data_IF_752507966143
#
_entry.id   IF_752507966143
#
_cell.length_a   1.000
_cell.length_b   1.000
_cell.length_c   1.000
_cell.angle_alpha   90.00
_cell.angle_beta   90.00
_cell.angle_gamma   90.00
#
_symmetry.space_group_name_H-M   'P 1'
#
loop_
_entity.id
_entity.type
_entity.pdbx_description
1 polymer ?
#
# COMPACT_ATOMS: atom_id res chain seq x y z
N UNK A 1 10.77 3.13 -16.86
CA UNK A 1 10.16 3.87 -15.97
C UNK A 1 8.34 3.86 -16.48
N UNK A 2 7.38 4.27 -15.34
CA UNK A 2 5.90 4.04 -15.91
C UNK A 2 5.36 4.79 -16.78
N UNK A 3 6.13 5.94 -17.11
CA UNK A 3 6.08 6.69 -18.32
C UNK A 3 6.81 6.44 -19.47
N UNK A 4 7.22 5.33 -19.57
CA UNK A 4 7.86 4.77 -20.69
C UNK A 4 9.06 5.56 -21.43
N UNK A 5 10.05 5.98 -20.46
CA UNK A 5 11.06 7.40 -20.19
C UNK A 5 12.06 6.18 -20.10
N UNK A 6 13.62 5.69 -20.92
CA UNK A 6 14.39 5.19 -20.63
C UNK A 6 15.10 5.48 -19.75
N UNK A 7 15.54 5.47 -18.72
CA UNK A 7 16.72 5.96 -17.51
C UNK A 7 18.09 5.25 -17.73
N UNK A 8 19.01 5.93 -18.26
CA UNK A 8 20.50 5.00 -18.20
C UNK A 8 21.31 5.26 -17.55
N UNK A 9 22.02 4.67 -16.29
CA UNK A 9 23.26 5.09 -15.24
C UNK A 9 23.93 4.22 -15.74
N UNK A 10 25.57 4.93 -15.79
CA UNK A 10 26.62 4.23 -16.04
C UNK A 10 27.16 2.78 -15.43
N UNK A 11 26.60 3.01 -14.11
CA UNK A 11 26.56 1.70 -12.70
C UNK A 11 25.49 1.91 -12.50
N UNK A 12 25.55 1.08 -10.99
CA UNK A 12 24.32 0.80 -10.08
C UNK A 12 24.74 2.34 -9.41
N UNK A 13 23.48 2.74 -9.09
CA UNK A 13 23.42 4.15 -8.18
C UNK A 13 24.24 4.30 -7.22
N UNK A 14 24.27 4.52 -6.20
CA UNK A 14 25.62 4.72 -5.00
C UNK A 14 24.70 5.73 -4.24
N UNK A 15 23.71 7.16 -4.74
CA UNK A 15 23.24 8.02 -3.67
C UNK A 15 22.02 7.66 -4.43
N UNK A 16 20.97 7.35 -3.76
CA UNK A 16 19.53 7.15 -4.15
C UNK A 16 18.60 8.56 -3.41
N UNK A 17 17.79 8.85 -3.41
CA UNK A 17 16.80 9.80 -3.48
C UNK A 17 15.64 9.02 -3.63
N UNK A 18 14.53 9.04 -2.58
CA UNK A 18 13.64 8.07 -2.47
C UNK A 18 12.40 9.11 -2.12
N UNK A 19 11.15 9.50 -3.16
CA UNK A 19 10.05 10.17 -2.84
C UNK A 19 8.66 9.34 -2.42
N UNK A 20 8.87 7.97 -2.23
CA UNK A 20 7.91 6.67 -2.38
C UNK A 20 8.02 6.45 -1.26
N UNK A 21 7.19 6.50 0.12
CA UNK A 21 7.80 4.88 1.27
C UNK A 21 7.95 3.79 0.55
N UNK A 22 7.15 3.38 -0.27
CA UNK A 22 7.05 1.76 -0.72
C UNK A 22 8.19 1.62 -1.32
N UNK A 23 8.62 2.57 -2.41
CA UNK A 23 9.86 2.86 -3.02
C UNK A 23 10.83 2.60 -2.14
N UNK A 24 11.11 3.44 -1.17
CA UNK A 24 11.99 3.29 -0.02
C UNK A 24 12.33 2.29 0.60
N UNK A 25 10.68 1.49 0.85
CA UNK A 25 11.11 -0.07 1.74
C UNK A 25 11.51 -0.94 0.54
N UNK A 26 11.06 -0.72 -0.77
CA UNK A 26 11.31 -2.01 -1.79
C UNK A 26 13.20 -1.49 -2.15
N UNK A 27 13.84 -0.36 -2.01
CA UNK A 27 15.22 -0.55 -2.14
C UNK A 27 16.02 -0.77 -0.85
N UNK A 28 15.30 -1.05 0.40
CA UNK A 28 15.71 -1.69 1.58
C UNK A 28 15.48 -3.18 1.44
N UNK A 29 14.58 -3.69 1.12
CA UNK A 29 14.34 -4.85 1.05
C UNK A 29 15.02 -5.62 0.04
N UNK A 30 15.58 -4.90 -0.99
CA UNK A 30 16.63 -5.55 -2.55
C UNK A 30 18.18 -5.21 -1.71
N UNK A 31 18.46 -5.11 -0.42
CA UNK A 31 19.95 -5.07 0.21
C UNK A 31 20.44 -3.77 -0.56
N UNK A 32 19.94 -3.11 -0.58
CA UNK A 32 20.14 -1.20 -0.97
C UNK A 32 20.01 -0.24 -0.11
N UNK A 33 19.47 -0.19 1.06
CA UNK A 33 19.46 0.50 2.34
C UNK A 33 20.45 1.83 2.21
N UNK A 34 21.46 1.28 2.04
CA UNK A 34 22.92 1.76 2.85
C UNK A 34 23.44 3.15 1.48
N UNK A 35 22.30 3.06 0.35
CA UNK A 35 22.77 3.84 -0.80
C UNK A 35 21.44 5.00 -1.02
N UNK A 36 20.78 5.00 0.01
CA UNK A 36 19.74 5.79 0.63
C UNK A 36 20.12 7.11 1.19
N UNK A 37 20.18 7.89 0.41
CA UNK A 37 20.58 9.76 1.24
C UNK A 37 19.26 10.48 1.03
N UNK A 38 18.32 10.06 0.99
CA UNK A 38 17.08 11.19 1.18
C UNK A 38 16.01 10.13 1.08
N UNK A 39 14.88 10.45 1.74
CA UNK A 39 13.26 10.07 1.62
C UNK A 39 12.33 10.76 1.80
N UNK A 40 11.32 10.26 1.39
CA UNK A 40 10.24 10.87 1.92
C UNK A 40 10.09 11.32 2.99
N UNK A 41 8.38 12.70 3.20
CA UNK A 41 8.42 12.84 5.28
C UNK A 41 7.84 11.63 5.97
N UNK A 42 7.49 10.43 5.15
CA UNK A 42 6.51 9.84 5.51
C UNK A 42 7.56 8.12 5.60
N UNK A 43 8.55 8.02 5.29
CA UNK A 43 9.15 6.80 5.03
C UNK A 43 9.73 6.89 6.78
N UNK A 44 9.09 5.81 6.92
CA UNK A 44 9.35 5.11 8.02
C UNK A 44 9.73 3.71 8.71
N UNK A 45 9.97 2.97 7.63
CA UNK A 45 10.05 1.78 7.83
C UNK A 45 11.76 1.34 6.27
N UNK A 46 12.51 0.72 6.90
CA UNK A 46 12.97 0.14 8.01
C UNK A 46 13.20 1.15 9.17
N UNK A 47 13.69 1.18 10.47
CA UNK A 47 13.72 2.32 11.27
C UNK A 47 15.17 2.87 11.34
N UNK A 48 16.00 2.04 10.05
CA UNK A 48 16.76 3.15 9.77
C UNK A 48 17.21 4.49 8.98
N UNK A 49 16.25 4.26 8.08
CA UNK A 49 15.81 5.38 6.98
C UNK A 49 15.45 6.50 8.09
N UNK A 50 14.73 6.53 9.07
CA UNK A 50 13.82 7.93 9.88
C UNK A 50 15.14 8.90 10.20
N UNK A 51 16.12 8.86 10.21
CA UNK A 51 17.46 9.38 10.32
C UNK A 51 17.73 10.09 9.42
N UNK A 52 17.72 9.68 7.92
CA UNK A 52 17.49 10.26 6.37
C UNK A 52 16.99 11.59 6.42
N UNK A 53 17.92 12.77 6.10
CA UNK A 53 17.09 13.68 5.43
C UNK A 53 15.80 13.61 4.73
N UNK A 54 14.90 14.54 5.21
CA UNK A 54 13.37 14.32 4.51
C UNK A 54 13.01 15.17 4.11
N UNK A 55 13.30 14.76 2.81
CA UNK A 55 13.07 15.66 1.86
C UNK A 55 11.55 15.86 1.20
N UNK A 56 10.54 16.47 1.58
CA UNK A 56 9.29 16.56 1.51
C UNK A 56 8.33 15.52 0.87
N UNK A 57 7.07 15.56 0.94
CA UNK A 57 6.12 14.54 0.00
C UNK A 57 5.31 14.57 -0.96
N UNK A 58 4.64 13.48 -1.61
CA UNK A 58 4.23 13.90 -2.60
C UNK A 58 4.11 14.90 -3.69
N UNK A 59 3.48 16.08 -2.60
CA UNK A 59 3.12 16.98 -3.22
C UNK A 59 3.83 18.53 -3.09
N UNK A 60 4.74 18.25 -2.40
CA UNK A 60 5.43 18.72 -2.06
C UNK A 60 7.20 19.12 -2.13
N UNK A 61 7.45 18.25 -2.65
CA UNK A 61 8.68 18.09 -2.88
C UNK A 61 9.78 19.31 -2.37
N UNK A 62 10.71 19.25 -1.40
CA UNK A 62 11.79 20.43 -1.12
C UNK A 62 13.00 19.80 -2.53
N UNK A 63 12.82 20.43 -3.58
CA UNK A 63 13.84 20.43 -4.63
C UNK A 63 15.67 20.59 -4.15
N UNK A 64 15.41 21.82 -3.88
CA UNK A 64 16.78 22.39 -3.52
C UNK A 64 17.33 21.25 -2.68
N UNK A 65 16.39 20.91 -1.56
CA UNK A 65 17.09 19.76 -0.26
C UNK A 65 17.59 18.45 -1.25
N UNK A 66 16.60 18.05 -2.68
CA UNK A 66 16.84 16.82 -3.20
C UNK A 66 18.67 17.52 -3.77
N UNK A 67 18.51 18.04 -4.56
CA UNK A 67 19.90 19.07 -5.35
C UNK A 67 20.97 19.17 -4.41
N UNK A 68 20.69 19.32 -3.67
CA UNK A 68 21.79 19.56 -2.27
C UNK A 68 22.30 17.84 -1.76
N UNK A 69 21.49 16.75 -2.03
CA UNK A 69 22.34 15.21 -1.99
C UNK A 69 23.12 14.88 -2.81
N UNK A 70 22.62 15.56 -4.14
CA UNK A 70 23.62 15.07 -5.37
C UNK A 70 23.05 13.55 -5.42
N UNK A 71 21.71 13.21 -5.72
CA UNK A 71 21.88 11.77 -5.43
C UNK A 71 22.20 11.41 -7.70
N UNK A 72 22.56 10.10 -7.42
CA UNK A 72 22.41 9.62 -8.70
C UNK A 72 21.31 8.90 -9.40
N UNK A 73 20.31 9.20 -8.59
CA UNK A 73 19.02 8.83 -9.28
C UNK A 73 18.02 9.37 -8.24
N UNK A 74 17.10 9.83 -8.50
CA UNK A 74 15.61 10.14 -7.73
C UNK A 74 14.14 9.16 -8.08
N UNK A 75 14.05 8.48 -7.20
CA UNK A 75 13.19 7.74 -7.44
C UNK A 75 11.58 8.41 -7.07
N UNK A 76 10.47 8.87 -7.60
CA UNK A 76 9.37 9.20 -7.14
C UNK A 76 7.84 8.47 -7.84
N UNK A 77 7.20 9.00 -7.05
CA UNK A 77 5.47 8.26 -8.14
C UNK A 77 5.51 8.98 -9.56
N UNK A 78 4.85 8.65 -10.55
CA UNK A 78 4.76 8.82 -12.09
C UNK A 78 4.10 9.86 -12.03
N UNK A 79 3.00 10.22 -10.78
CA UNK A 79 2.07 11.49 -10.29
C UNK A 79 2.49 12.69 -9.63
N UNK A 80 3.83 12.24 -9.56
CA UNK A 80 4.79 13.14 -9.04
C UNK A 80 4.95 14.98 -9.87
N UNK A 81 4.70 15.97 -9.19
CA UNK A 81 4.58 17.15 -10.27
C UNK A 81 6.08 17.78 -9.73
N UNK A 82 6.84 17.40 -9.25
CA UNK A 82 8.12 17.32 -9.02
C UNK A 82 9.35 16.94 -10.69
N UNK A 83 8.92 15.98 -10.75
CA UNK A 83 9.79 15.16 -11.80
C UNK A 83 10.11 16.27 -13.27
N UNK A 84 9.09 17.48 -13.71
CA UNK A 84 9.85 17.99 -14.92
C UNK A 84 11.03 18.78 -14.06
N UNK A 85 10.67 19.67 -13.49
CA UNK A 85 11.44 20.36 -12.54
C UNK A 85 12.95 19.59 -11.92
N UNK A 86 12.67 18.59 -11.26
CA UNK A 86 14.57 17.88 -11.06
C UNK A 86 14.93 17.42 -12.31
N UNK A 87 14.39 16.80 -13.45
CA UNK A 87 14.93 16.38 -15.04
C UNK A 87 15.77 17.96 -14.94
N UNK A 88 14.94 18.99 -15.15
CA UNK A 88 15.30 20.29 -15.58
C UNK A 88 16.80 20.92 -14.94
N UNK A 89 16.91 20.33 -14.01
CA UNK A 89 18.00 20.57 -12.94
C UNK A 89 19.10 19.29 -13.54
N UNK A 90 18.99 18.42 -14.52
CA UNK A 90 19.95 17.45 -15.04
C UNK A 90 20.24 16.37 -13.76
N UNK A 91 18.85 16.12 -13.18
CA UNK A 91 18.66 15.07 -12.12
C UNK A 91 17.97 13.70 -12.83
N UNK A 92 19.34 12.36 -12.65
CA UNK A 92 17.92 10.83 -13.21
C UNK A 92 16.98 10.99 -12.90
N UNK A 93 15.95 10.76 -12.88
CA UNK A 93 14.44 10.33 -12.31
C UNK A 93 13.85 9.11 -12.93
N UNK A 94 13.62 8.66 -11.87
CA UNK A 94 12.79 6.75 -12.59
C UNK A 94 11.42 7.05 -11.52
N UNK A 95 10.63 7.41 -12.30
CA UNK A 95 8.78 7.26 -12.10
C UNK A 95 8.21 6.03 -11.86
N UNK A 96 8.23 5.62 -11.28
CA UNK A 96 7.42 4.49 -10.29
C UNK A 96 6.05 3.96 -9.59
N UNK A 97 5.06 3.97 -10.16
CA UNK A 97 3.70 3.92 -8.84
C UNK A 97 3.10 2.38 -9.24
N UNK A 98 3.12 1.84 -8.30
CA UNK A 98 2.17 0.83 -8.23
C UNK A 98 1.18 0.52 -7.19
N UNK A 99 -0.11 0.44 -8.30
CA UNK A 99 -1.51 0.93 -7.53
C UNK A 99 -1.81 -0.71 -7.64
N UNK A 100 -1.54 -1.51 -8.44
CA UNK A 100 -1.97 -3.11 -8.97
C UNK A 100 -1.05 -4.02 -7.70
N UNK A 101 -1.66 -5.20 -7.75
CA UNK A 101 -0.35 -6.34 -7.20
C UNK A 101 0.27 -7.05 -8.26
N UNK A 102 0.60 -6.50 -9.21
CA UNK A 102 1.24 -6.80 -10.83
C UNK A 102 2.20 -5.64 -10.87
N UNK A 103 1.92 -4.54 -10.62
CA UNK A 103 2.80 -3.38 -10.47
C UNK A 103 3.56 -3.57 -8.95
N UNK A 104 3.07 -4.19 -8.11
CA UNK A 104 4.57 -4.43 -7.22
C UNK A 104 5.54 -5.29 -7.54
N UNK A 105 5.17 -6.36 -8.26
CA UNK A 105 6.19 -7.38 -9.05
C UNK A 105 7.31 -6.46 -9.91
N UNK A 106 6.30 -5.60 -10.75
CA UNK A 106 6.91 -4.27 -11.99
C UNK A 106 8.08 -4.01 -11.27
N UNK A 107 7.67 -3.13 -10.25
CA UNK A 107 8.57 -2.45 -9.73
C UNK A 107 9.40 -3.14 -8.85
N UNK A 108 9.63 -4.22 -7.92
CA UNK A 108 10.56 -5.32 -7.61
C UNK A 108 11.44 -5.47 -8.54
N UNK A 109 10.81 -5.54 -9.82
CA UNK A 109 12.01 -6.46 -10.98
C UNK A 109 12.82 -4.61 -11.04
N UNK A 110 12.00 -4.10 -11.47
CA UNK A 110 12.74 -2.32 -12.29
C UNK A 110 13.97 -2.55 -10.99
N UNK A 111 13.63 -2.09 -9.49
CA UNK A 111 14.22 -1.61 -9.15
C UNK A 111 15.65 -2.37 -8.98
N UNK A 112 15.57 -3.69 -8.86
CA UNK A 112 16.25 -5.14 -9.01
C UNK A 112 17.18 -4.81 -9.50
N UNK A 113 17.06 -4.63 -11.04
CA UNK A 113 17.43 -4.15 -12.56
C UNK A 113 18.33 -3.04 -12.18
N UNK A 114 17.97 -1.59 -11.94
CA UNK A 114 18.26 -0.60 -11.38
C UNK A 114 19.89 -0.39 -10.52
N UNK A 115 19.74 -1.08 -9.87
CA UNK A 115 20.50 -1.82 -8.09
C UNK A 115 21.37 -2.95 -8.74
N UNK A 116 21.35 -3.39 -10.15
CA UNK A 116 22.26 -4.13 -10.81
C UNK A 116 22.54 -5.64 -9.96
N UNK A 117 21.00 -5.79 -10.12
CA UNK A 117 20.71 -7.18 -8.63
C UNK A 117 19.40 -8.25 -9.54
N UNK A 118 19.33 -8.17 -10.88
CA UNK A 118 18.18 -8.47 -11.76
C UNK A 118 16.91 -9.14 -11.00
N UNK A 119 18.26 -10.42 -10.35
CA UNK A 119 17.11 -11.60 -10.32
C UNK A 119 16.70 -11.52 -8.89
N UNK A 120 16.76 -10.49 -7.83
CA UNK A 120 16.65 -9.94 -6.63
C UNK A 120 15.12 -9.58 -6.70
N UNK A 121 14.77 -9.15 -7.61
CA UNK A 121 13.34 -8.62 -7.40
C UNK A 121 12.67 -10.13 -7.94
N UNK A 122 12.75 -10.67 -8.54
CA UNK A 122 11.84 -11.77 -8.48
C UNK A 122 11.85 -13.18 -7.52
N UNK A 123 13.05 -13.44 -7.01
CA UNK A 123 12.93 -13.46 -5.69
C UNK A 123 11.98 -13.20 -4.32
N UNK A 124 12.62 -11.56 -4.54
CA UNK A 124 11.42 -10.83 -3.22
C UNK A 124 9.72 -11.27 -4.23
N UNK A 125 9.30 -11.10 -4.80
CA UNK A 125 8.09 -11.61 -5.56
C UNK A 125 7.75 -12.72 -4.64
N UNK A 126 8.37 -14.00 -5.40
CA UNK A 126 7.99 -15.43 -4.61
C UNK A 126 7.67 -15.36 -3.21
N UNK A 127 8.88 -14.80 -2.56
CA UNK A 127 8.62 -15.03 -1.13
C UNK A 127 7.28 -13.86 -0.87
N UNK A 128 6.86 -12.90 -1.38
CA UNK A 128 5.94 -12.34 -0.77
C UNK A 128 4.90 -12.99 -1.41
N UNK A 129 4.70 -13.59 -2.21
CA UNK A 129 3.59 -14.58 -3.12
C UNK A 129 2.92 -15.84 -1.64
N UNK A 130 4.57 -16.25 -1.45
CA UNK A 130 4.44 -17.69 -0.64
C UNK A 130 3.81 -16.78 0.76
N UNK A 131 4.28 -15.74 1.40
CA UNK A 131 3.88 -15.10 2.42
C UNK A 131 2.33 -14.85 2.36
N UNK A 132 1.38 -14.30 0.83
CA UNK A 132 0.27 -14.45 1.11
C UNK A 132 -0.35 -15.07 1.11
N UNK A 133 0.13 -16.68 0.56
CA UNK A 133 -0.82 -18.04 0.63
C UNK A 133 -0.78 -18.20 1.97
N UNK A 134 0.43 -18.09 2.48
CA UNK A 134 0.29 -18.11 3.98
C UNK A 134 -0.91 -18.06 4.78
N UNK A 135 -0.72 -16.25 4.56
CA UNK A 135 -1.58 -15.61 5.71
C UNK A 135 -3.09 -16.29 4.65
N UNK A 136 -3.52 -16.35 3.30
CA UNK A 136 -4.59 -16.67 3.09
C UNK A 136 -5.64 -18.51 3.46
N UNK A 137 -4.36 -19.21 3.72
CA UNK A 137 -4.53 -20.49 4.61
C UNK A 137 -4.96 -20.17 5.64
N UNK A 138 -4.58 -19.21 6.67
CA UNK A 138 -5.35 -19.10 8.27
C UNK A 138 -6.35 -18.92 7.83
N UNK A 139 -6.92 -18.31 7.09
CA UNK A 139 -8.30 -17.55 6.98
C UNK A 139 -9.05 -18.76 7.45
N UNK A 140 -10.13 -18.44 8.27
CA UNK A 140 -11.18 -19.46 8.71
C UNK A 140 -12.42 -19.12 7.53
N UNK A 141 -12.94 -20.57 7.30
CA UNK A 141 -13.91 -21.18 6.17
C UNK A 141 -15.01 -20.05 6.25
N UNK A 142 -15.25 -20.01 7.52
CA UNK A 142 -16.83 -19.03 7.90
C UNK A 142 -17.05 -17.33 7.69
N UNK A 143 -15.41 -17.45 7.27
CA UNK A 143 -15.09 -15.82 6.62
C UNK A 143 -15.14 -15.53 5.23
N UNK A 144 -14.67 -16.65 4.86
CA UNK A 144 -14.74 -16.71 2.95
C UNK A 144 -15.98 -16.81 2.44
N UNK A 145 -15.78 -15.60 1.45
CA UNK A 145 -17.25 -15.02 0.87
C UNK A 145 -17.64 -13.94 1.38
N UNK A 146 -17.15 -13.27 2.35
CA UNK A 146 -17.56 -12.39 3.28
C UNK A 146 -17.71 -11.46 2.26
N UNK A 147 -18.73 -10.82 1.86
CA UNK A 147 -18.66 -9.15 1.34
C UNK A 147 -18.09 -7.92 2.18
N UNK A 148 -16.91 -7.30 1.81
CA UNK A 148 -16.05 -6.90 2.32
C UNK A 148 -16.18 -5.61 1.47
N UNK A 149 -16.47 -3.89 2.48
CA UNK A 149 -16.17 -2.82 1.88
C UNK A 149 -14.69 -2.18 2.52
N UNK A 150 -13.40 -2.08 2.14
CA UNK A 150 -12.51 -1.70 2.39
C UNK A 150 -12.29 0.17 2.16
N UNK A 151 -12.28 1.02 3.12
CA UNK A 151 -12.39 2.11 2.95
C UNK A 151 -10.62 2.95 3.63
N UNK A 152 -10.27 3.50 2.55
CA UNK A 152 -9.15 3.65 2.37
C UNK A 152 -9.15 5.49 2.96
N UNK A 153 -9.61 6.14 3.04
CA UNK A 153 -10.26 7.25 3.26
C UNK A 153 -11.42 7.86 3.51
N UNK A 154 -11.70 8.52 4.24
CA UNK A 154 -12.93 8.99 5.14
C UNK A 154 -14.18 9.69 3.97
N UNK A 155 -13.78 10.01 3.60
CA UNK A 155 -13.94 11.00 2.45
C UNK A 155 -15.00 10.56 0.70
N UNK A 156 -15.55 9.16 1.11
CA UNK A 156 -15.47 7.62 0.80
C UNK A 156 -14.44 7.56 -0.12
N UNK A 157 -13.18 7.22 0.22
CA UNK A 157 -12.41 6.48 -1.17
C UNK A 157 -12.13 4.63 -0.66
N UNK A 158 -12.72 4.33 -1.39
CA UNK A 158 -12.68 2.71 -1.16
C UNK A 158 -11.52 1.94 -2.02
N UNK A 159 -10.86 0.97 -1.80
CA UNK A 159 -10.18 -0.02 -2.46
C UNK A 159 -10.92 -1.04 -3.28
N UNK A 160 -10.70 -0.78 -4.66
CA UNK A 160 -11.56 -1.46 -5.43
C UNK A 160 -10.77 -2.71 -5.66
N UNK A 161 -11.65 -3.91 -6.44
CA UNK A 161 -10.94 -4.95 -6.60
C UNK A 161 -9.81 -4.89 -7.58
N UNK A 162 -9.69 -3.56 -8.62
CA UNK A 162 -8.52 -3.68 -9.25
C UNK A 162 -7.43 -3.58 -8.22
N UNK A 163 -7.60 -2.73 -7.12
CA UNK A 163 -6.42 -2.40 -6.71
C UNK A 163 -5.20 -3.60 -6.00
N UNK A 164 -3.57 -3.69 -5.40
CA UNK A 164 -3.60 -4.03 -4.69
C UNK A 164 -3.88 -4.86 -3.51
N UNK A 165 -5.09 -3.92 -2.48
CA UNK A 165 -5.59 -3.93 -1.36
C UNK A 165 -7.05 -5.07 -2.01
N UNK A 166 -7.50 -4.53 -2.86
CA UNK A 166 -8.55 -5.97 -3.39
C UNK A 166 -7.82 -7.15 -3.95
N UNK A 167 -7.01 -7.10 -4.52
CA UNK A 167 -6.26 -8.36 -4.88
C UNK A 167 -5.93 -9.05 -3.42
N UNK A 168 -5.25 -8.59 -2.52
CA UNK A 168 -5.17 -9.08 -1.32
C UNK A 168 -6.65 -9.89 -0.61
N UNK A 169 -7.66 -9.04 -0.68
CA UNK A 169 -8.76 -8.88 -0.06
C UNK A 169 -9.36 -10.81 -1.12
N UNK A 170 -9.56 -10.64 -2.19
CA UNK A 170 -9.62 -11.89 -3.22
C UNK A 170 -8.79 -13.02 -2.30
N UNK A 171 -7.41 -13.13 -2.72
CA UNK A 171 -6.90 -13.91 -2.20
C UNK A 171 -7.22 -14.67 -0.65
N UNK A 172 -7.26 -13.83 -0.05
CA UNK A 172 -7.88 -14.32 1.46
C UNK A 172 -9.78 -14.54 1.38
N UNK A 173 -9.73 -14.61 0.47
CA UNK A 173 -11.67 -15.02 0.27
C UNK A 173 -12.22 -14.12 0.45
N UNK A 174 -12.29 -13.22 0.15
CA UNK A 174 -13.55 -12.28 0.29
C UNK A 174 -14.12 -11.70 -0.63
N UNK A 175 -15.33 -11.04 -0.86
CA UNK A 175 -15.81 -10.37 -1.85
C UNK A 175 -15.85 -9.04 -2.03
N UNK A 176 -14.98 -8.68 -3.00
CA UNK A 176 -15.29 -7.12 -2.85
C UNK A 176 -16.24 -6.72 -2.96
N UNK A 177 -17.31 -5.27 -2.26
CA UNK A 177 -18.31 -4.66 -3.01
C UNK A 177 -17.87 -3.58 -4.15
N UNK A 178 -16.99 -3.21 -4.08
CA UNK A 178 -16.04 -2.40 -5.10
C UNK A 178 -15.89 -2.95 -6.26
N UNK A 179 -16.37 -2.74 -7.73
CA UNK A 179 -15.92 -3.82 -8.85
C UNK A 179 -14.75 -3.06 -9.48
N UNK A 180 -14.33 -4.15 -10.13
CA UNK A 180 -13.03 -3.69 -10.88
C UNK A 180 -12.81 -2.51 -12.02
N UNK A 181 -14.47 -2.17 -12.53
CA UNK A 181 -14.56 -1.48 -13.57
C UNK A 181 -14.84 0.43 -12.82
N UNK A 182 -14.75 0.29 -11.88
CA UNK A 182 -14.61 1.65 -10.99
C UNK A 182 -13.27 2.05 -10.75
N UNK A 183 -12.21 1.43 -11.25
CA UNK A 183 -10.47 1.54 -10.89
C UNK A 183 -9.98 0.96 -9.49
N UNK A 184 -9.03 1.53 -9.46
CA UNK A 184 -8.34 0.75 -7.96
C UNK A 184 -8.62 1.42 -6.84
N UNK A 185 -9.11 2.83 -6.86
CA UNK A 185 -9.24 3.38 -5.40
C UNK A 185 -10.22 4.85 -6.05
N UNK A 186 -11.82 4.13 -6.19
CA UNK A 186 -12.75 5.12 -6.26
C UNK A 186 -13.49 5.99 -4.84
N UNK A 187 -14.13 6.70 -5.20
CA UNK A 187 -14.77 8.05 -4.80
C UNK A 187 -15.87 7.36 -4.32
N UNK A 188 -16.36 7.05 -3.40
CA UNK A 188 -18.00 6.56 -3.70
C UNK A 188 -19.07 7.49 -3.49
N UNK A 189 -20.22 7.29 -3.59
CA UNK A 189 -21.43 7.98 -3.10
C UNK A 189 -21.69 7.00 -1.70
N UNK A 190 -21.51 7.46 -0.49
CA UNK A 190 -21.82 6.93 0.94
C UNK A 190 -23.15 5.96 0.72
N UNK A 191 -24.08 6.51 -0.07
CA UNK A 191 -25.60 4.99 -0.28
C UNK A 191 -24.95 4.48 -0.94
N UNK A 192 -23.88 3.56 -1.82
CA UNK A 192 -23.90 2.85 -2.54
C UNK A 192 -23.23 1.79 -1.53
N UNK A 193 -22.63 2.06 -0.40
CA UNK A 193 -22.33 1.43 0.37
C UNK A 193 -23.20 0.25 1.66
N UNK A 194 -24.43 1.56 1.48
CA UNK A 194 -25.63 1.01 2.16
C UNK A 194 -26.39 0.25 1.33
N UNK A 195 -26.80 0.22 0.45
CA UNK A 195 -27.35 -0.73 -0.64
C UNK A 195 -26.37 -1.95 -0.93
N UNK A 196 -25.19 -1.78 -1.17
CA UNK A 196 -24.61 -2.91 -1.00
C UNK A 196 -24.52 -3.79 0.48
N UNK A 197 -24.76 -3.28 1.28
CA UNK A 197 -25.05 -3.91 2.70
C UNK A 197 -24.01 -4.99 2.85
N UNK A 198 -22.27 -4.68 3.25
CA UNK A 198 -21.19 -5.44 3.21
C UNK A 198 -21.30 -6.23 4.41
N UNK A 199 -20.67 -7.40 4.99
CA UNK A 199 -20.91 -8.08 5.60
C UNK A 199 -19.43 -7.92 6.50
N UNK A 200 -18.41 -7.35 6.46
CA UNK A 200 -17.30 -6.51 6.33
C UNK A 200 -17.05 -5.41 6.37
N UNK A 201 -16.80 -4.34 7.23
CA UNK A 201 -15.89 -2.82 7.30
C UNK A 201 -14.71 -3.09 7.64
N UNK A 202 -13.58 -3.04 6.76
CA UNK A 202 -12.15 -2.60 6.83
C UNK A 202 -11.79 -1.42 7.15
N UNK A 203 -11.37 -0.21 8.01
CA UNK A 203 -11.03 1.20 7.97
C UNK A 203 -10.28 1.58 9.22
N UNK A 204 -9.55 2.55 9.07
CA UNK A 204 -8.66 3.05 10.34
C UNK A 204 -9.53 3.26 11.46
N UNK A 205 -9.13 2.85 12.49
CA UNK A 205 -9.33 3.31 14.13
C UNK A 205 -9.99 4.71 14.10
N UNK A 206 -9.62 5.60 13.12
CA UNK A 206 -10.14 7.08 13.27
C UNK A 206 -11.22 6.90 12.78
N UNK A 207 -11.53 6.38 11.33
CA UNK A 207 -12.87 6.00 10.52
C UNK A 207 -13.62 5.27 11.76
N UNK A 208 -13.33 4.55 12.09
CA UNK A 208 -14.27 3.42 12.72
C UNK A 208 -15.17 4.01 14.02
N UNK A 209 -14.43 5.28 14.23
CA UNK A 209 -15.25 6.00 15.79
C UNK A 209 -16.79 6.73 15.00
N UNK A 210 -16.10 6.99 13.61
CA UNK A 210 -17.45 7.73 12.71
C UNK A 210 -18.32 6.97 12.46
N UNK A 211 -18.61 5.48 12.21
CA UNK A 211 -19.43 4.57 11.63
C UNK A 211 -20.35 4.94 11.61
N UNK A 212 -20.66 4.40 12.82
CA UNK A 212 -22.13 4.57 13.27
C UNK A 212 -22.91 5.52 13.14
N UNK A 213 -22.13 6.48 13.05
CA UNK A 213 -23.05 8.23 13.33
C UNK A 213 -23.11 8.47 11.86
N UNK A 214 -22.69 7.57 10.65
CA UNK A 214 -22.69 8.15 9.50
C UNK A 214 -24.35 7.82 8.56
N UNK A 215 -24.84 8.75 8.01
CA UNK A 215 -25.84 9.26 7.62
C UNK A 215 -26.88 7.33 6.91
N UNK A 216 -27.85 6.34 7.59
CA UNK A 216 -27.75 5.17 6.97
C UNK A 216 -27.45 4.31 7.11
N UNK A 217 -26.10 4.20 7.52
CA UNK A 217 -25.05 3.30 8.21
C UNK A 217 -25.32 2.07 9.32
N UNK A 218 -25.88 3.07 10.47
CA UNK A 218 -26.11 1.98 11.49
C UNK A 218 -27.02 0.80 11.12
N UNK A 219 -27.77 0.76 9.71
CA UNK A 219 -28.18 -0.56 9.72
C UNK A 219 -27.57 -1.71 8.88
N UNK A 220 -26.24 -1.07 8.63
CA UNK A 220 -25.35 -2.08 7.49
C UNK A 220 -25.02 -3.29 8.55
N UNK A 221 -25.26 -4.56 7.87
CA UNK A 221 -24.51 -5.81 8.28
C UNK A 221 -23.62 -5.81 9.25
N UNK A 222 -22.64 -5.48 8.50
CA UNK A 222 -21.28 -5.39 9.56
C UNK A 222 -21.33 -4.79 10.48
N UNK A 223 -22.03 -3.33 10.79
CA UNK A 223 -21.66 -2.84 11.72
C UNK A 223 -22.66 -3.65 13.01
N UNK A 224 -23.98 -4.11 12.73
CA UNK A 224 -25.25 -4.93 13.39
C UNK A 224 -24.61 -6.06 14.10
N UNK A 225 -23.61 -7.03 13.12
CA UNK A 225 -22.89 -8.10 13.28
C UNK A 225 -21.57 -7.74 14.19
N UNK A 226 -21.81 -6.64 14.07
CA UNK A 226 -19.97 -5.89 14.93
C UNK A 226 -18.57 -6.59 14.29
N UNK A 227 -18.76 -6.28 12.85
CA UNK A 227 -17.50 -7.37 12.02
C UNK A 227 -17.40 -5.91 11.31
N UNK A 228 -16.76 -4.89 12.43
CA UNK A 228 -15.88 -4.56 11.98
C UNK A 228 -13.82 -4.23 11.90
N UNK A 229 -12.97 -4.74 11.04
CA UNK A 229 -11.42 -4.32 11.58
C UNK A 229 -11.09 -2.84 11.20
N UNK A 230 -10.82 -2.64 12.78
CA UNK A 230 -9.58 -1.11 12.96
C UNK A 230 -8.90 -1.62 12.96
N UNK A 231 -8.23 -0.46 12.29
CA UNK A 231 -6.32 -0.80 12.03
C UNK A 231 -5.79 0.39 12.58
N UNK A 232 -4.67 0.23 13.13
CA UNK A 232 -3.79 1.69 13.72
C UNK A 232 -3.28 2.16 13.02
N UNK A 233 -2.37 3.26 13.30
CA UNK A 233 -1.81 4.06 11.68
C UNK A 233 -0.74 3.03 11.46
N UNK A 234 -0.13 2.51 12.38
CA UNK A 234 1.19 1.34 11.95
C UNK A 234 0.64 0.54 11.17
N UNK A 235 -0.80 -0.04 11.77
CA UNK A 235 -1.21 -0.98 10.22
C UNK A 235 -1.83 -0.22 8.85
N UNK A 236 -2.41 1.11 9.14
CA UNK A 236 -2.80 1.83 7.78
C UNK A 236 -0.96 1.76 6.95
N UNK A 237 -0.17 1.86 7.58
CA UNK A 237 0.97 2.26 7.16
C UNK A 237 1.44 1.09 6.10
N UNK A 238 1.08 -0.43 6.48
CA UNK A 238 1.59 -1.39 5.90
C UNK A 238 0.75 -1.36 5.10
N UNK A 239 -0.39 -1.65 4.81
CA UNK A 239 -1.71 -1.95 4.26
C UNK A 239 -1.82 -0.65 3.34
N UNK A 240 -1.48 0.56 3.15
CA UNK A 240 -1.62 1.66 2.15
C UNK A 240 -0.64 1.64 1.36
N UNK A 241 0.61 1.08 1.89
CA UNK A 241 1.50 0.62 0.88
C UNK A 241 2.39 -0.29 0.12
N UNK A 242 1.68 -0.26 -1.12
CA UNK A 242 2.09 -1.27 -2.30
C UNK A 242 3.60 -1.26 -2.24
N UNK A 243 4.19 -2.51 -1.57
CA UNK A 243 5.43 -2.50 -1.76
C UNK A 243 5.83 -3.94 -1.30
N UNK A 244 7.42 -4.55 -0.66
CA UNK A 244 7.72 -5.08 0.06
C UNK A 244 7.35 -5.83 1.57
N UNK A 245 5.83 -5.25 2.37
CA UNK A 245 5.63 -5.39 3.18
C UNK A 245 3.98 -6.17 2.55
N UNK A 246 3.90 -6.63 1.58
CA UNK A 246 2.35 -7.46 1.23
C UNK A 246 2.01 -8.79 1.87
N UNK A 247 3.13 -9.36 2.55
CA UNK A 247 2.90 -10.38 3.28
C UNK A 247 2.27 -9.88 4.48
N UNK A 248 3.02 -9.03 5.00
CA UNK A 248 3.01 -8.40 6.60
C UNK A 248 1.24 -7.71 6.53
N UNK A 249 0.53 -7.16 5.18
CA UNK A 249 -0.57 -6.74 5.01
C UNK A 249 -1.79 -8.06 4.95
N UNK A 250 -1.23 -9.09 4.76
CA UNK A 250 -2.13 -10.06 4.33
C UNK A 250 -2.29 -10.89 5.32
N UNK A 251 -1.15 -10.50 6.40
CA UNK A 251 -1.25 -11.13 7.86
C UNK A 251 -1.96 -10.47 8.65
N UNK A 252 -1.76 -9.11 8.79
CA UNK A 252 -2.86 -8.16 9.26
C UNK A 252 -4.04 -8.34 9.21
N UNK A 253 -4.16 -8.61 8.00
CA UNK A 253 -6.09 -8.50 7.54
C UNK A 253 -6.73 -10.00 7.77
N UNK A 254 -5.37 -10.98 7.93
CA UNK A 254 -6.15 -12.30 8.28
C UNK A 254 -6.24 -12.48 9.76
N UNK A 255 -5.47 -11.93 10.14
CA UNK A 255 -5.59 -11.71 11.67
C UNK A 255 -6.89 -11.36 12.05
N UNK A 256 -7.81 -9.89 12.12
CA UNK A 256 -8.37 -9.07 11.73
C UNK A 256 -10.06 -9.97 11.12
N UNK A 257 -9.48 -11.32 10.66
CA UNK A 257 -10.73 -11.67 9.82
C UNK A 257 -10.73 -13.57 11.23
N UNK A 258 -9.71 -13.68 11.32
CA UNK A 258 -9.48 -14.99 12.07
C UNK A 258 -10.16 -14.41 13.97
N UNK A 259 -10.09 -13.12 14.27
CA UNK A 259 -11.07 -12.58 15.54
C UNK A 259 -12.11 -12.94 15.05
N UNK A 260 -12.82 -12.31 14.33
CA UNK A 260 -14.04 -12.12 13.80
C UNK A 260 -14.82 -13.13 13.77
N UNK A 261 -13.80 -14.35 13.09
CA UNK A 261 -15.16 -15.99 12.68
C UNK A 261 -14.77 -16.47 13.86
N UNK A 262 -14.33 -16.16 15.39
CA UNK A 262 -14.69 -17.19 16.70
C UNK A 262 -15.79 -16.58 16.39
N UNK A 263 -16.87 -17.48 17.34
CA UNK A 263 -18.07 -17.34 18.27
C UNK A 263 -17.26 -16.36 18.90
N UNK A 264 -18.16 -15.57 19.29
CA UNK A 264 -18.19 -14.50 20.41
C UNK A 264 -18.69 -15.22 21.39
N UNK A 265 -17.75 -15.75 22.46
CA UNK A 265 -18.48 -16.43 23.94
C UNK A 265 -19.21 -15.65 24.50
N UNK A 266 -20.10 -15.88 24.74
CA UNK A 266 -21.74 -14.69 24.93
C UNK A 266 -21.22 -14.42 26.60
N UNK A 267 -20.93 -13.44 26.72
CA UNK A 267 -21.18 -13.41 28.27
C UNK A 267 -22.74 -13.24 28.79
N UNK A 268 -23.03 -14.45 29.36
CA UNK A 268 -24.34 -14.81 29.52
C UNK A 268 -25.01 -13.39 30.39
N UNK A 269 -26.28 -13.45 30.40
CA UNK A 269 -26.21 -12.39 30.90
C UNK A 269 -26.25 -12.77 32.83
#
# INVERSE_FOLDING_TARGET
DDRGVRVNLPAPPQRIVSLLPSLTETVCELGACAQLVGVDRNANHPASVRDLPHVGGLDDVNVEAVVALRPDVVLLAGSSRATERLEALGLKVVALEPHTHEDVRRVAATLALLLGQADSGERLWRRLEAQVGAAAQSVPTQARGWQVYYEVDSAPYAAGEASFIGHLLRQLGLVNIVPAGLGPFPKLNPEFVVRADPQLIMVSERSAASLSSRPGWSGIRALRDRRVCAFTAAQGDVLSRPGPRLGEAAQVLAACLRKLALPQQGTAP
#
